data_IF_337222116099
#
_entry.id   IF_337222116099
#
_cell.length_a   1.000
_cell.length_b   1.000
_cell.length_c   1.000
_cell.angle_alpha   90.00
_cell.angle_beta   90.00
_cell.angle_gamma   90.00
#
_symmetry.space_group_name_H-M   'P 1'
#
loop_
_entity.id
_entity.type
_entity.pdbx_description
1 polymer ?
#
# COMPACT_ATOMS: atom_id res chain seq x y z
N UNK A 1 5.52 7.37 18.26
CA UNK A 1 5.58 6.22 17.52
C UNK A 1 6.07 5.37 16.55
N UNK A 2 7.03 4.80 16.84
CA UNK A 2 7.77 4.39 15.68
C UNK A 2 6.86 3.71 14.20
N UNK A 3 6.44 4.01 13.47
CA UNK A 3 5.56 3.34 12.64
C UNK A 3 6.00 2.75 11.96
N UNK A 4 6.14 0.98 12.49
CA UNK A 4 6.71 0.42 11.64
C UNK A 4 6.05 -0.25 10.35
N UNK A 5 6.92 -0.30 9.09
CA UNK A 5 6.01 -0.54 7.75
C UNK A 5 6.21 -2.61 7.43
N UNK A 6 5.42 -2.69 7.14
CA UNK A 6 5.41 -3.38 5.96
C UNK A 6 6.47 -3.79 4.89
N UNK A 7 7.43 -4.45 4.33
CA UNK A 7 8.20 -4.70 3.05
C UNK A 7 8.01 -5.78 2.49
N UNK A 8 7.24 -6.23 1.40
CA UNK A 8 7.58 -7.40 0.18
C UNK A 8 9.15 -7.12 0.11
N UNK A 9 9.61 -8.33 0.46
CA UNK A 9 10.76 -8.11 -0.65
C UNK A 9 10.55 -9.57 -1.85
N UNK A 10 11.05 -8.88 -2.80
CA UNK A 10 10.76 -9.25 -4.27
C UNK A 10 12.33 -9.34 -4.44
N UNK A 11 11.99 -10.58 -5.42
CA UNK A 11 13.00 -11.02 -6.60
C UNK A 11 12.58 -11.76 -7.60
N UNK A 12 12.92 -11.68 -8.86
CA UNK A 12 12.72 -11.46 -10.33
C UNK A 12 10.99 -11.56 -10.10
N UNK A 13 10.43 -10.32 -9.64
CA UNK A 13 8.75 -10.52 -9.64
C UNK A 13 7.70 -11.58 -9.18
N UNK A 14 8.92 -12.08 -7.75
CA UNK A 14 8.20 -12.91 -7.12
C UNK A 14 8.08 -12.77 -5.78
N UNK A 15 7.16 -12.06 -4.95
CA UNK A 15 7.13 -11.98 -3.37
C UNK A 15 7.69 -13.36 -2.80
N UNK A 16 9.19 -13.10 -2.49
CA UNK A 16 9.76 -14.37 -1.63
C UNK A 16 9.76 -14.23 -0.35
N UNK A 17 9.38 -12.96 0.78
CA UNK A 17 8.83 -12.63 2.12
C UNK A 17 7.94 -10.78 2.18
N UNK A 18 7.26 -11.36 3.35
CA UNK A 18 6.83 -9.99 3.69
C UNK A 18 7.60 -10.10 5.28
N UNK A 19 7.75 -9.04 5.47
CA UNK A 19 8.32 -8.62 6.93
C UNK A 19 8.44 -7.65 7.40
N UNK A 20 8.60 -7.21 8.28
CA UNK A 20 8.22 -5.41 9.13
C UNK A 20 9.71 -5.07 9.15
N UNK A 21 9.87 -3.90 8.68
CA UNK A 21 11.17 -3.12 8.73
C UNK A 21 10.81 -1.77 9.26
N UNK A 22 11.88 -1.24 9.59
CA UNK A 22 12.06 0.41 10.74
C UNK A 22 12.28 1.69 9.14
N UNK A 23 12.54 1.15 8.27
CA UNK A 23 12.64 1.67 6.98
C UNK A 23 13.16 1.19 5.64
N UNK A 24 12.91 1.97 4.80
CA UNK A 24 13.20 1.25 3.44
C UNK A 24 14.76 0.94 3.15
N UNK A 25 15.35 1.60 3.41
CA UNK A 25 17.23 1.16 3.38
C UNK A 25 17.18 -0.17 4.27
N UNK A 26 17.11 -0.44 5.30
CA UNK A 26 17.10 -1.75 6.08
C UNK A 26 16.47 -2.94 5.28
N UNK A 27 15.09 -2.73 4.47
CA UNK A 27 14.52 -3.52 3.96
C UNK A 27 15.50 -4.11 2.69
N UNK A 28 15.56 -3.08 1.92
CA UNK A 28 16.17 -2.92 0.44
C UNK A 28 17.91 -3.82 1.13
N UNK A 29 18.46 -3.14 1.86
CA UNK A 29 19.77 -4.40 1.92
C UNK A 29 19.72 -5.26 2.44
N UNK A 30 18.70 -5.99 3.51
CA UNK A 30 18.13 -7.61 3.90
C UNK A 30 18.21 -7.94 2.62
N UNK A 31 16.82 -7.59 2.05
CA UNK A 31 16.71 -8.42 0.73
C UNK A 31 17.55 -8.58 -0.18
N UNK A 32 18.41 -8.15 -0.45
CA UNK A 32 19.78 -8.00 -1.13
C UNK A 32 20.84 -9.30 -1.05
N UNK A 33 21.05 -8.81 0.46
CA UNK A 33 21.99 -9.65 1.07
C UNK A 33 21.17 -11.63 1.37
N UNK A 34 19.75 -11.53 1.37
CA UNK A 34 19.22 -12.79 1.43
C UNK A 34 18.87 -13.56 0.08
N UNK A 35 18.35 -12.71 -0.90
CA UNK A 35 17.47 -12.93 -1.48
C UNK A 35 18.51 -12.96 -3.24
N UNK A 36 19.89 -12.21 -3.31
CA UNK A 36 20.49 -11.88 -4.14
C UNK A 36 20.85 -10.21 -4.60
N UNK A 37 21.33 -9.59 -5.30
CA UNK A 37 21.75 -8.20 -5.39
C UNK A 37 20.79 -7.57 -6.44
N UNK A 38 19.61 -9.08 -6.91
CA UNK A 38 18.65 -8.09 -7.94
C UNK A 38 17.19 -8.23 -6.80
N UNK A 39 17.34 -8.19 -5.81
CA UNK A 39 16.18 -8.23 -4.90
C UNK A 39 15.87 -6.62 -4.36
N UNK A 40 14.52 -6.47 -4.51
CA UNK A 40 13.78 -5.82 -3.87
C UNK A 40 13.46 -5.55 -2.77
N UNK A 41 13.09 -4.28 -2.13
CA UNK A 41 12.00 -4.21 -1.17
C UNK A 41 11.12 -3.17 -1.17
N UNK A 42 9.76 -3.38 -1.19
CA UNK A 42 8.20 -2.38 -1.72
C UNK A 42 7.23 -2.19 -0.31
N UNK A 43 7.35 -1.22 -0.45
CA UNK A 43 6.63 -1.17 0.91
C UNK A 43 4.93 -1.81 0.89
N UNK A 44 4.34 -2.94 1.51
CA UNK A 44 2.87 -3.20 1.10
C UNK A 44 2.00 -3.28 2.55
N UNK A 45 2.49 -2.10 3.20
CA UNK A 45 1.58 -1.91 4.68
C UNK A 45 0.27 -1.99 4.53
N UNK A 46 -0.15 -1.53 3.18
CA UNK A 46 -1.47 -1.32 3.13
C UNK A 46 -2.14 -2.27 1.83
N UNK A 47 -1.12 -3.05 1.51
CA UNK A 47 -1.57 -4.74 0.49
C UNK A 47 -1.50 -5.91 1.58
N UNK A 48 -2.35 -6.48 0.86
CA UNK A 48 -2.53 -8.10 1.52
C UNK A 48 -1.80 -9.01 1.03
N UNK A 49 -0.89 -8.28 0.72
CA UNK A 49 0.37 -9.44 -0.27
C UNK A 49 0.94 -10.43 0.69
N UNK A 50 1.07 -11.70 -0.09
CA UNK A 50 2.21 -13.02 0.75
C UNK A 50 3.17 -13.69 0.00
N UNK A 51 3.98 -14.21 0.21
CA UNK A 51 4.76 -14.87 -0.28
C UNK A 51 4.54 -15.64 -1.48
N UNK A 52 5.04 -15.97 -2.71
CA UNK A 52 4.37 -15.96 -3.98
C UNK A 52 3.64 -15.67 -5.08
N UNK A 53 2.94 -14.65 -4.58
CA UNK A 53 2.01 -13.02 -5.08
C UNK A 53 3.35 -12.62 -6.14
N UNK A 54 2.79 -12.05 -6.95
CA UNK A 54 3.69 -11.66 -8.05
C UNK A 54 3.46 -10.00 -8.23
N UNK A 55 4.62 -9.37 -7.92
CA UNK A 55 4.98 -7.94 -8.17
C UNK A 55 5.33 -8.07 -9.58
N UNK A 56 4.31 -6.58 -10.59
CA UNK A 56 4.78 -6.73 -11.74
C UNK A 56 4.32 -4.70 -11.78
N UNK A 57 4.94 -4.06 -12.75
CA UNK A 57 4.52 -2.86 -13.30
C UNK A 57 4.48 -1.98 -11.85
N UNK A 58 4.67 -2.34 -10.32
CA UNK A 58 4.44 -1.30 -9.38
C UNK A 58 3.12 -2.10 -8.33
N UNK A 59 2.51 -3.14 -9.01
CA UNK A 59 1.29 -3.62 -8.26
C UNK A 59 1.94 -5.39 -8.18
N UNK A 60 1.11 -5.03 -6.87
CA UNK A 60 0.66 -6.72 -5.84
C UNK A 60 0.02 -7.35 -7.43
N UNK A 61 0.27 -8.86 -7.50
CA UNK A 61 -1.07 -9.67 -8.15
C UNK A 61 -0.96 -11.37 -7.14
N UNK A 62 -2.25 -11.52 -7.72
CA UNK A 62 -2.26 -13.49 -6.95
C UNK A 62 -2.53 -13.64 -7.83
N UNK A 63 -1.86 -14.61 -8.31
CA UNK A 63 -2.72 -16.40 -8.70
C UNK A 63 -3.45 -17.39 -7.73
N UNK A 64 -4.92 -17.05 -8.35
CA UNK A 64 -5.72 -17.63 -8.10
C UNK A 64 -5.74 -19.55 -8.30
N UNK A 65 -6.16 -20.37 -7.50
CA UNK A 65 -6.14 -21.44 -7.57
C UNK A 65 -6.38 -22.18 -9.63
N UNK A 66 -7.44 -21.24 -10.14
CA UNK A 66 -8.30 -21.12 -11.32
C UNK A 66 -7.18 -20.57 -12.46
N UNK A 67 -5.97 -20.26 -11.94
CA UNK A 67 -4.82 -19.43 -13.07
C UNK A 67 -5.10 -18.16 -13.21
N UNK A 68 -6.29 -17.48 -12.67
CA UNK A 68 -6.68 -15.77 -12.77
C UNK A 68 -5.75 -14.88 -11.98
N UNK A 69 -5.38 -14.08 -12.82
CA UNK A 69 -4.13 -13.04 -12.24
C UNK A 69 -5.12 -11.92 -11.48
N UNK A 70 -5.37 -11.55 -10.09
CA UNK A 70 -6.18 -10.95 -9.33
C UNK A 70 -5.17 -9.89 -8.82
N UNK A 71 -5.34 -8.38 -9.40
CA UNK A 71 -5.03 -7.65 -8.53
C UNK A 71 -5.20 -7.45 -7.10
N UNK A 72 -4.35 -6.80 -6.18
CA UNK A 72 -4.19 -7.06 -4.99
C UNK A 72 -4.85 -5.26 -4.44
N UNK A 73 -6.26 -5.16 -4.27
CA UNK A 73 -6.27 -3.63 -3.52
C UNK A 73 -5.41 -3.33 -2.47
N UNK A 74 -5.83 -2.19 -2.48
CA UNK A 74 -5.26 -1.02 -1.50
C UNK A 74 -6.09 -1.27 0.11
N UNK A 75 -5.66 -1.38 0.93
CA UNK A 75 -6.89 -0.76 2.35
C UNK A 75 -5.89 -0.08 2.98
N UNK A 76 -6.78 1.14 2.59
CA UNK A 76 -6.88 2.32 3.52
C UNK A 76 -6.66 2.19 5.07
N UNK A 77 -5.65 2.84 5.88
CA UNK A 77 -5.93 2.75 7.35
C UNK A 77 -7.12 3.52 8.02
N UNK A 78 -7.18 2.94 9.64
CA UNK A 78 -8.40 4.03 9.77
C UNK A 78 -8.16 5.48 9.60
N UNK A 79 -7.02 5.93 9.94
CA UNK A 79 -6.55 6.84 10.10
C UNK A 79 -6.53 7.88 8.78
N UNK A 80 -6.39 7.20 7.24
CA UNK A 80 -6.89 8.21 6.35
C UNK A 80 -8.20 7.60 5.47
N UNK A 81 -8.78 6.59 6.50
CA UNK A 81 -10.21 6.99 5.98
C UNK A 81 -10.97 8.57 6.95
N UNK A 82 -10.19 8.68 8.24
CA UNK A 82 -10.58 9.76 8.66
C UNK A 82 -10.47 11.10 7.87
N UNK A 83 -9.17 11.21 7.58
CA UNK A 83 -8.83 12.52 6.61
C UNK A 83 -9.77 12.55 5.26
N UNK A 84 -10.12 11.85 4.83
CA UNK A 84 -10.87 11.80 3.36
C UNK A 84 -12.37 12.18 4.05
N UNK A 85 -12.31 11.64 5.27
CA UNK A 85 -14.20 11.90 5.81
C UNK A 85 -14.06 13.17 5.89
N UNK A 86 -13.01 14.09 6.51
CA UNK A 86 -12.52 15.06 7.14
C UNK A 86 -12.80 16.14 6.12
N UNK A 87 -12.18 15.98 4.73
CA UNK A 87 -12.22 16.61 3.27
C UNK A 87 -13.70 16.80 3.09
N UNK A 88 -14.43 15.57 2.45
CA UNK A 88 -15.67 16.08 1.95
C UNK A 88 -16.58 16.51 3.22
N UNK A 89 -16.45 16.60 4.37
CA UNK A 89 -17.15 17.49 4.98
C UNK A 89 -16.98 18.82 5.22
N UNK A 90 -15.68 19.27 4.84
CA UNK A 90 -15.36 20.44 4.68
C UNK A 90 -15.60 21.43 3.39
N UNK A 91 -15.33 20.41 1.65
CA UNK A 91 -16.40 20.47 0.86
C UNK A 91 -17.55 20.84 0.88
N UNK A 92 -18.30 19.95 1.82
CA UNK A 92 -19.89 19.98 1.97
C UNK A 92 -19.98 21.46 2.27
N UNK A 93 -19.64 21.46 3.32
CA UNK A 93 -20.15 22.86 4.32
C UNK A 93 -19.61 24.23 3.50
N UNK A 94 -18.71 24.04 2.67
CA UNK A 94 -18.37 25.40 1.80
C UNK A 94 -19.67 25.50 0.93
N UNK A 95 -20.08 24.45 -0.07
CA UNK A 95 -20.63 24.46 -0.44
C UNK A 95 -22.75 24.72 -0.02
N UNK A 96 -22.66 24.07 1.13
CA UNK A 96 -23.86 24.81 1.93
C UNK A 96 -23.85 25.98 2.40
N UNK A 97 -22.43 26.87 3.06
CA UNK A 97 -22.54 28.21 2.99
C UNK A 97 -22.61 28.87 1.97
N UNK A 98 -22.69 28.33 0.70
CA UNK A 98 -23.18 29.02 -0.69
C UNK A 98 -24.09 28.66 -1.03
N UNK A 99 -25.14 27.99 -0.68
CA UNK A 99 -26.75 27.68 -0.82
C UNK A 99 -27.42 28.51 0.24
N UNK A 100 -26.55 29.00 1.19
CA UNK A 100 -27.50 29.76 2.75
C UNK A 100 -27.16 31.22 2.46
N UNK A 101 -25.78 31.24 1.76
CA UNK A 101 -25.55 32.77 1.67
C UNK A 101 -25.88 33.82 0.52
N UNK A 102 -27.03 33.19 -0.30
CA UNK A 102 -27.68 33.50 -1.43
C UNK A 102 -28.83 33.79 -1.10
N UNK A 103 -28.88 35.29 -0.02
CA UNK A 103 -30.34 35.73 0.25
C UNK A 103 -29.71 36.86 -0.21
N UNK A 104 -30.37 37.25 -1.47
CA UNK A 104 -31.30 38.66 -2.03
C UNK A 104 -32.20 38.97 -1.91
#
# INVERSE_FOLDING_TARGET
MSVHQNYAVINQGIIKAVSRFENFEEANRIARGVYGDEAIAVDCTQYPCNPGDIFREGFFWRIQENGTEEMIEYVPTPEQQVMVLESQLTELTVVVADLIGGAV
#
